data_IF_767592369482
#
_entry.id   IF_767592369482
#
_cell.length_a   1.000
_cell.length_b   1.000
_cell.length_c   1.000
_cell.angle_alpha   90.00
_cell.angle_beta   90.00
_cell.angle_gamma   90.00
#
_symmetry.space_group_name_H-M   'P 1'
#
loop_
_entity.id
_entity.type
_entity.pdbx_description
1 polymer ?
#
# COMPACT_ATOMS: atom_id res chain seq x y z
N UNK A 1 -5.12 30.99 4.65
CA UNK A 1 -4.27 29.89 5.44
C UNK A 1 -4.49 28.63 3.81
N UNK A 2 -3.14 28.73 2.98
CA UNK A 2 -3.63 27.90 2.32
C UNK A 2 -4.01 26.36 2.80
N UNK A 3 -4.99 26.22 2.55
CA UNK A 3 -5.54 24.76 2.87
C UNK A 3 -4.57 23.67 1.60
N UNK A 4 -4.02 23.00 2.65
CA UNK A 4 -2.44 22.10 1.82
C UNK A 4 -3.75 21.16 0.84
N UNK A 5 -3.54 21.41 0.16
CA UNK A 5 -4.17 20.77 -1.25
C UNK A 5 -3.04 19.48 -1.22
N UNK A 6 -4.33 18.29 -1.19
CA UNK A 6 -3.99 17.12 -1.08
C UNK A 6 -4.07 16.71 -2.46
N UNK A 7 -3.12 15.43 -2.59
CA UNK A 7 -3.33 15.07 -4.33
C UNK A 7 -3.82 13.23 -3.99
N UNK A 8 -4.82 13.44 -4.95
CA UNK A 8 -5.00 11.91 -4.79
C UNK A 8 -4.22 10.71 -5.30
N UNK A 9 -4.57 9.87 -4.78
CA UNK A 9 -3.76 8.52 -5.62
C UNK A 9 -4.47 7.17 -5.00
N UNK A 10 -4.35 6.37 -6.46
CA UNK A 10 -4.87 5.15 -6.40
C UNK A 10 -4.53 4.56 -5.58
N UNK A 11 -4.73 3.62 -4.59
CA UNK A 11 -4.17 2.14 -3.97
C UNK A 11 -4.95 0.83 -4.62
N UNK A 12 -4.54 0.20 -4.89
CA UNK A 12 -5.20 -1.12 -5.35
C UNK A 12 -5.34 -1.66 -4.26
N UNK A 13 -6.45 -2.79 -4.93
CA UNK A 13 -6.94 -3.87 -3.49
C UNK A 13 -5.73 -4.74 -3.36
N UNK A 14 -5.52 -5.12 -2.43
CA UNK A 14 -4.23 -5.92 -1.61
C UNK A 14 -4.15 -6.47 -0.72
N UNK A 15 -3.36 -7.50 -0.15
CA UNK A 15 -3.37 -8.36 1.07
C UNK A 15 -2.01 -7.68 1.78
N UNK A 16 -2.77 -7.16 2.85
CA UNK A 16 -1.47 -7.54 3.80
C UNK A 16 -0.65 -8.90 4.28
N UNK A 17 0.49 -8.62 4.44
CA UNK A 17 1.13 -9.81 4.25
C UNK A 17 1.89 -10.49 5.64
N UNK A 18 1.45 -11.66 5.81
CA UNK A 18 2.42 -12.19 7.38
C UNK A 18 3.79 -12.70 6.81
N UNK A 19 4.73 -12.97 7.12
CA UNK A 19 5.64 -13.75 6.84
C UNK A 19 5.99 -14.99 8.24
N UNK A 20 6.07 -16.36 7.88
CA UNK A 20 5.66 -17.04 8.27
C UNK A 20 7.42 -18.29 8.15
N UNK A 21 8.52 -17.79 8.38
CA UNK A 21 9.66 -18.52 8.27
C UNK A 21 9.78 -18.13 6.41
N UNK A 22 9.86 -18.90 5.75
CA UNK A 22 10.10 -18.89 4.66
C UNK A 22 8.96 -18.28 3.82
N UNK A 23 7.55 -18.81 3.96
CA UNK A 23 6.21 -18.23 3.22
C UNK A 23 5.85 -17.38 3.91
N UNK A 24 4.61 -16.88 3.42
CA UNK A 24 3.77 -15.79 3.28
C UNK A 24 2.74 -16.34 3.43
N UNK A 25 1.33 -15.89 4.63
CA UNK A 25 0.08 -15.90 4.62
C UNK A 25 -0.82 -14.84 4.16
N UNK A 26 -1.99 -14.96 3.57
CA UNK A 26 -2.54 -13.73 3.76
C UNK A 26 -2.83 -12.86 5.21
N UNK A 27 -2.76 -11.56 5.20
CA UNK A 27 -3.33 -11.16 6.26
C UNK A 27 -4.45 -10.24 6.23
N UNK A 28 -5.00 -8.53 6.70
CA UNK A 28 -5.55 -7.91 6.00
C UNK A 28 -5.85 -7.85 4.92
N UNK A 29 -7.25 -7.80 4.63
CA UNK A 29 -7.87 -7.90 3.24
C UNK A 29 -7.92 -5.94 3.20
N UNK A 30 -7.32 -5.07 2.27
CA UNK A 30 -7.29 -3.64 1.71
C UNK A 30 -8.29 -3.97 0.51
N UNK A 31 -9.48 -3.02 0.06
CA UNK A 31 -10.02 -2.97 -0.51
C UNK A 31 -9.21 -1.89 -1.82
N UNK A 32 -9.32 -1.89 -3.08
CA UNK A 32 -9.04 -0.78 -3.50
C UNK A 32 -9.96 0.72 -3.20
N UNK A 33 -8.95 1.82 -3.03
CA UNK A 33 -9.47 2.99 -2.39
C UNK A 33 -8.42 4.44 -3.01
N UNK A 34 -9.11 5.53 -2.29
CA UNK A 34 -8.29 6.58 -3.13
C UNK A 34 -7.49 6.82 -1.77
N UNK A 35 -5.92 6.95 -1.55
CA UNK A 35 -5.22 7.66 -0.87
C UNK A 35 -4.90 9.24 -1.10
N UNK A 36 -4.04 9.73 -0.07
CA UNK A 36 -3.67 11.13 0.21
C UNK A 36 -2.45 11.30 -0.14
N UNK A 37 -2.14 12.49 -0.70
CA UNK A 37 -0.48 13.44 -0.71
C UNK A 37 -0.52 14.53 0.00
N UNK A 38 0.38 14.74 0.51
CA UNK A 38 0.83 15.97 0.48
C UNK A 38 1.16 16.83 -0.94
N UNK A 39 0.31 17.89 -1.52
CA UNK A 39 0.92 18.40 -2.74
C UNK A 39 2.52 18.63 -3.04
N UNK A 40 2.96 18.38 -3.35
CA UNK A 40 4.11 18.72 -4.10
C UNK A 40 5.25 17.13 -3.63
N UNK A 41 4.77 16.46 -2.98
CA UNK A 41 5.02 15.08 -2.48
C UNK A 41 4.75 14.35 -3.02
N UNK A 42 5.63 14.18 -3.81
CA UNK A 42 5.66 13.14 -4.55
C UNK A 42 4.97 11.04 -4.34
N UNK A 43 4.53 10.43 -5.27
CA UNK A 43 4.45 9.06 -4.81
C UNK A 43 5.80 8.77 -4.13
N UNK A 44 5.60 8.21 -3.08
CA UNK A 44 7.04 7.31 -2.27
C UNK A 44 6.57 5.98 -1.87
N UNK A 45 7.06 5.47 -2.99
CA UNK A 45 7.00 3.64 -3.10
C UNK A 45 8.07 2.92 -2.25
N UNK A 46 7.83 1.57 -1.79
CA UNK A 46 8.54 0.39 -0.98
C UNK A 46 10.29 1.01 -1.52
N UNK A 47 11.28 0.88 -0.92
CA UNK A 47 12.38 0.93 -1.38
C UNK A 47 12.79 -0.51 -1.96
N UNK A 48 13.60 -0.56 -3.36
CA UNK A 48 13.98 -2.06 -2.75
C UNK A 48 13.29 -3.07 -4.26
N UNK A 49 13.52 -4.16 -3.70
CA UNK A 49 12.62 -5.73 -4.34
C UNK A 49 12.02 -5.80 -3.21
N UNK A 50 10.95 -6.79 -3.66
CA UNK A 50 9.53 -7.41 -2.97
C UNK A 50 10.52 -8.14 -2.03
N UNK A 51 9.75 -9.25 -0.92
CA UNK A 51 10.35 -9.70 -0.02
C UNK A 51 10.60 -11.35 -0.85
N UNK A 52 11.49 -11.80 -0.89
CA UNK A 52 11.77 -12.73 -1.48
C UNK A 52 11.27 -14.35 -1.20
N UNK A 53 10.22 -13.90 -0.56
CA UNK A 53 9.73 -15.36 0.04
C UNK A 53 8.34 -15.97 -0.44
N UNK A 54 8.15 -17.17 -0.59
CA UNK A 54 7.18 -18.05 -1.17
C UNK A 54 5.68 -16.97 -1.24
N UNK A 55 4.96 -16.46 -2.43
CA UNK A 55 3.52 -16.06 -2.62
C UNK A 55 2.54 -17.17 -2.91
N UNK A 56 1.70 -17.22 -1.67
CA UNK A 56 0.77 -17.83 -2.51
C UNK A 56 -0.06 -17.65 -3.72
N UNK A 57 -0.15 -19.35 -4.57
CA UNK A 57 -0.51 -19.30 -6.12
C UNK A 57 -1.90 -18.33 -6.17
N UNK A 58 -1.27 -18.07 -7.29
CA UNK A 58 -2.40 -16.68 -7.88
C UNK A 58 -2.13 -15.25 -7.73
N UNK A 59 -1.28 -15.22 -7.03
CA UNK A 59 -0.98 -13.77 -6.70
C UNK A 59 0.75 -13.57 -6.74
N UNK A 60 0.50 -11.72 -6.33
CA UNK A 60 2.44 -11.18 -6.76
C UNK A 60 1.96 -9.99 -6.18
N UNK A 61 3.43 -9.81 -5.54
CA UNK A 61 3.96 -8.29 -5.14
C UNK A 61 3.31 -7.19 -5.89
N UNK A 62 2.66 -6.16 -5.11
CA UNK A 62 2.81 -5.19 -5.39
C UNK A 62 2.86 -4.09 -4.21
N UNK A 63 3.68 -2.77 -4.47
CA UNK A 63 4.22 -1.82 -4.31
C UNK A 63 3.30 -0.78 -4.13
N UNK A 64 2.82 -0.55 -2.44
CA UNK A 64 1.65 0.27 -1.80
C UNK A 64 2.63 1.59 -1.91
N UNK A 65 1.84 2.56 -1.89
CA UNK A 65 2.99 3.81 -1.72
C UNK A 65 2.79 4.51 -0.73
N UNK A 66 3.26 5.18 0.47
CA UNK A 66 3.25 5.71 1.57
C UNK A 66 1.94 6.93 1.35
N UNK A 67 0.78 6.94 2.11
CA UNK A 67 -0.53 7.60 1.88
C UNK A 67 -1.44 7.63 3.54
N UNK A 68 -1.59 9.27 3.02
CA UNK A 68 -2.90 8.94 4.47
C UNK A 68 -4.25 8.58 4.07
N UNK A 69 -4.93 7.50 4.66
CA UNK A 69 -6.22 7.28 4.53
C UNK A 69 -7.56 8.05 4.38
N UNK A 70 -8.40 7.09 3.86
CA UNK A 70 -9.81 7.52 3.39
C UNK A 70 -10.12 8.72 4.02
N UNK A 71 -10.00 8.46 5.55
CA UNK A 71 -10.94 9.29 6.61
C UNK A 71 -11.23 10.89 6.23
N UNK A 72 -10.18 11.65 5.73
CA UNK A 72 -10.79 13.12 5.24
C UNK A 72 -9.85 13.90 6.69
N UNK A 73 -9.73 13.01 7.57
CA UNK A 73 -8.42 13.25 8.49
C UNK A 73 -6.96 13.44 8.56
N UNK A 74 -7.02 13.37 7.67
CA UNK A 74 -5.55 12.75 6.99
C UNK A 74 -4.31 12.63 8.28
N UNK A 75 -5.28 11.89 9.41
CA UNK A 75 -4.65 11.74 10.60
C UNK A 75 -3.38 10.81 10.46
N UNK A 76 -3.62 9.48 9.97
CA UNK A 76 -3.58 7.88 9.85
C UNK A 76 -2.58 8.58 8.54
N UNK A 77 -1.03 8.35 8.47
CA UNK A 77 -0.16 8.01 7.62
C UNK A 77 -0.11 6.20 7.70
N UNK A 78 -0.03 5.97 6.47
CA UNK A 78 0.44 4.42 6.10
C UNK A 78 1.65 5.13 5.64
N UNK A 79 2.88 3.79 5.78
CA UNK A 79 3.83 4.22 5.52
C UNK A 79 4.11 2.86 4.26
N UNK A 80 4.97 3.48 3.32
CA UNK A 80 5.17 2.55 2.16
C UNK A 80 5.37 1.58 2.26
N UNK A 81 4.50 0.03 1.97
CA UNK A 81 5.19 -1.03 2.09
C UNK A 81 4.57 -2.10 0.76
N UNK A 82 5.22 -3.46 0.94
CA UNK A 82 4.68 -4.54 0.22
C UNK A 82 3.42 -4.88 0.38
N UNK A 83 2.52 -5.26 -0.82
CA UNK A 83 1.39 -6.27 -0.66
C UNK A 83 1.22 -7.17 -1.28
N UNK A 84 0.22 -7.42 -0.94
CA UNK A 84 -0.54 -8.69 -2.20
C UNK A 84 -1.62 -8.52 -2.83
N UNK A 85 -1.46 -9.13 -4.30
CA UNK A 85 -2.12 -8.56 -5.38
C UNK A 85 -2.73 -9.66 -5.89
N UNK A 86 -3.87 -9.76 -6.44
CA UNK A 86 -4.47 -10.76 -7.07
C UNK A 86 -4.12 -10.59 -8.80
N UNK A 87 -3.85 -12.01 -9.83
CA UNK A 87 -3.55 -12.26 -10.97
C UNK A 87 -4.84 -11.93 -11.73
N UNK A 88 -5.60 -10.80 -11.83
CA UNK A 88 -7.09 -10.46 -12.73
C UNK A 88 -6.84 -10.99 -14.20
#
# INVERSE_FOLDING_TARGET
>A
MSDHEWQHIHIPEHYEFVAHGAHVDLGEHEQAHIGFIKAGEGEVYPPGFPPTLEVPHGLHWVGIPGHYDKHEDHGHFQAPHWGLHGKH
#
